data_IF_178806305829
#
_entry.id   IF_178806305829
#
_cell.length_a   1.000
_cell.length_b   1.000
_cell.length_c   1.000
_cell.angle_alpha   90.00
_cell.angle_beta   90.00
_cell.angle_gamma   90.00
#
_symmetry.space_group_name_H-M   'P 1'
#
loop_
_entity.id
_entity.type
_entity.pdbx_description
1 polymer ?
#
# COMPACT_ATOMS: atom_id res chain seq x y z
N UNK A 1 -49.90 41.07 -22.72
CA UNK A 1 -49.12 40.83 -22.91
C UNK A 1 -47.68 40.99 -21.52
N UNK A 2 -48.34 41.80 -21.01
CA UNK A 2 -47.46 41.91 -19.28
C UNK A 2 -47.42 40.76 -18.54
N UNK A 3 -48.78 39.42 -18.64
CA UNK A 3 -48.52 38.35 -18.15
C UNK A 3 -47.60 37.63 -18.69
N UNK A 4 -47.50 37.17 -20.10
CA UNK A 4 -46.64 36.39 -21.03
C UNK A 4 -45.59 36.48 -20.48
N UNK A 5 -44.66 37.48 -20.59
CA UNK A 5 -43.89 38.23 -20.24
C UNK A 5 -42.90 37.98 -18.96
N UNK A 6 -43.85 38.00 -17.81
CA UNK A 6 -43.28 37.75 -16.49
C UNK A 6 -43.33 36.30 -16.20
N UNK A 7 -43.95 35.11 -17.37
CA UNK A 7 -44.14 33.75 -17.76
C UNK A 7 -42.98 33.39 -18.07
N UNK A 8 -42.65 34.23 -19.16
CA UNK A 8 -41.04 34.27 -19.97
C UNK A 8 -40.12 34.17 -19.01
N UNK A 9 -40.03 35.34 -18.02
CA UNK A 9 -38.92 35.62 -18.00
C UNK A 9 -38.97 34.56 -15.86
N UNK A 10 -39.66 34.21 -15.45
CA UNK A 10 -39.43 33.41 -14.47
C UNK A 10 -38.95 32.09 -15.14
N UNK A 11 -39.42 31.40 -16.07
CA UNK A 11 -39.04 30.23 -16.68
C UNK A 11 -37.42 30.36 -17.12
N UNK A 12 -36.89 31.17 -17.74
CA UNK A 12 -35.63 31.93 -17.58
C UNK A 12 -34.68 31.62 -16.48
N UNK A 13 -35.39 31.73 -15.61
CA UNK A 13 -34.27 31.89 -14.40
C UNK A 13 -34.25 30.53 -13.58
N UNK A 14 -35.70 29.97 -13.95
CA UNK A 14 -35.63 28.37 -13.66
C UNK A 14 -34.82 27.34 -14.16
N UNK A 15 -34.39 28.06 -15.45
CA UNK A 15 -33.61 27.28 -16.41
C UNK A 15 -32.58 27.39 -16.03
N UNK A 16 -31.83 28.59 -15.28
CA UNK A 16 -30.32 29.21 -15.02
C UNK A 16 -29.99 28.26 -13.72
N UNK A 17 -30.92 28.46 -13.04
CA UNK A 17 -30.70 27.25 -11.86
C UNK A 17 -30.40 26.16 -12.08
N UNK A 18 -31.63 25.49 -12.36
CA UNK A 18 -31.23 23.97 -13.04
C UNK A 18 -29.90 24.20 -13.38
N UNK A 19 -29.18 24.60 -14.70
CA UNK A 19 -27.99 24.70 -14.96
C UNK A 19 -27.05 24.71 -13.78
N UNK A 20 -27.04 25.87 -13.12
CA UNK A 20 -26.13 25.99 -12.02
C UNK A 20 -26.19 24.69 -11.13
N UNK A 21 -27.01 24.09 -10.82
CA UNK A 21 -26.77 22.76 -9.79
C UNK A 21 -26.29 21.47 -10.24
N UNK A 22 -26.82 21.69 -11.86
CA UNK A 22 -26.35 20.27 -12.99
C UNK A 22 -24.53 20.33 -12.60
N UNK A 23 -24.22 21.81 -12.78
CA UNK A 23 -22.92 21.93 -12.92
C UNK A 23 -21.85 21.46 -11.39
N UNK A 24 -22.35 21.97 -10.34
CA UNK A 24 -21.98 21.95 -8.78
C UNK A 24 -22.07 20.35 -8.74
N UNK A 25 -23.25 19.60 -9.25
CA UNK A 25 -23.13 18.26 -9.37
C UNK A 25 -21.94 17.50 -9.91
N UNK A 26 -21.42 17.74 -11.33
CA UNK A 26 -20.93 17.74 -12.29
C UNK A 26 -19.06 17.82 -11.89
N UNK A 27 -19.29 18.97 -10.73
CA UNK A 27 -17.64 19.72 -10.27
C UNK A 27 -17.45 18.53 -9.17
N UNK A 28 -18.42 18.39 -8.32
CA UNK A 28 -18.10 17.26 -6.72
C UNK A 28 -17.83 16.20 -7.41
N UNK A 29 -18.71 15.56 -8.78
CA UNK A 29 -17.79 14.32 -9.12
C UNK A 29 -16.72 14.25 -9.51
N UNK A 30 -15.74 15.22 -10.73
CA UNK A 30 -15.07 15.15 -11.12
C UNK A 30 -13.67 15.14 -9.80
N UNK A 31 -14.08 16.03 -7.93
CA UNK A 31 -12.98 16.21 -7.93
C UNK A 31 -12.84 14.87 -6.07
N UNK A 32 -14.78 14.27 -6.93
CA UNK A 32 -14.33 13.33 -5.68
C UNK A 32 -13.60 11.58 -6.92
N UNK A 33 -13.68 12.07 -8.18
CA UNK A 33 -12.57 10.80 -8.88
C UNK A 33 -11.42 11.43 -9.05
N UNK A 34 -11.24 12.33 -9.16
CA UNK A 34 -9.41 13.09 -9.09
C UNK A 34 -9.36 12.70 -7.56
N UNK A 35 -10.01 12.85 -6.24
CA UNK A 35 -9.09 12.37 -5.13
C UNK A 35 -8.91 10.71 -5.11
N UNK A 36 -9.81 10.43 -5.47
CA UNK A 36 -9.82 9.06 -5.42
C UNK A 36 -9.04 8.08 -6.32
N UNK A 37 -8.75 8.37 -7.78
CA UNK A 37 -7.35 7.99 -8.00
C UNK A 37 -6.24 8.94 -7.55
N UNK A 38 -5.55 9.70 -7.48
CA UNK A 38 -4.86 10.49 -6.75
C UNK A 38 -4.40 9.86 -5.58
N UNK A 39 -5.28 9.70 -4.78
CA UNK A 39 -5.39 9.43 -3.22
C UNK A 39 -4.67 7.57 -3.05
N UNK A 40 -5.31 6.82 -4.16
CA UNK A 40 -4.82 5.39 -3.98
C UNK A 40 -3.54 4.89 -4.53
N UNK A 41 -2.90 5.90 -5.79
CA UNK A 41 -1.86 6.17 -6.44
C UNK A 41 -0.70 6.48 -5.85
N UNK A 42 -1.17 7.38 -4.58
CA UNK A 42 0.34 8.20 -4.05
C UNK A 42 -0.18 7.03 -2.91
N UNK A 43 -0.62 6.38 -1.96
CA UNK A 43 -0.52 5.79 -1.00
C UNK A 43 -0.32 4.42 -1.85
N UNK A 44 -0.42 3.64 -2.86
CA UNK A 44 0.70 2.91 -3.46
C UNK A 44 1.81 3.03 -3.86
N UNK A 45 2.21 3.82 -3.72
CA UNK A 45 4.05 4.50 -4.05
C UNK A 45 4.30 5.09 -2.40
N UNK A 46 3.81 5.77 -1.82
CA UNK A 46 3.93 5.90 -0.44
C UNK A 46 4.10 4.35 -0.04
N UNK A 47 3.86 3.44 0.12
CA UNK A 47 3.46 2.45 1.15
C UNK A 47 4.60 1.59 0.11
N UNK A 48 4.87 1.14 -1.16
CA UNK A 48 5.98 0.32 -2.04
C UNK A 48 7.45 1.32 -1.47
N UNK A 49 7.44 2.74 -1.20
CA UNK A 49 8.96 3.51 -0.94
C UNK A 49 8.72 2.83 0.41
N UNK A 50 8.10 2.90 1.59
CA UNK A 50 8.04 2.95 2.62
C UNK A 50 8.61 1.13 3.09
N UNK A 51 7.97 0.47 2.63
CA UNK A 51 8.16 -0.67 2.47
C UNK A 51 9.57 -1.34 2.30
N UNK A 52 10.18 -0.77 0.98
CA UNK A 52 11.73 -1.25 0.37
C UNK A 52 12.80 -0.46 1.46
N UNK A 53 12.31 0.74 2.18
CA UNK A 53 13.27 1.08 3.06
C UNK A 53 12.84 0.06 4.60
N UNK A 54 11.62 -0.03 4.86
CA UNK A 54 12.13 -1.39 6.04
C UNK A 54 12.88 -2.68 5.86
N UNK A 55 13.13 -3.28 4.64
CA UNK A 55 13.50 -4.47 4.16
C UNK A 55 14.85 -3.93 4.03
N UNK A 56 15.00 -2.79 3.45
CA UNK A 56 17.03 -2.28 3.42
C UNK A 56 17.45 -1.98 4.85
N UNK A 57 16.10 -1.29 5.99
CA UNK A 57 16.69 -1.32 7.33
C UNK A 57 17.13 -2.88 7.95
N UNK A 58 16.42 -3.84 7.64
CA UNK A 58 16.67 -5.30 7.89
C UNK A 58 18.00 -6.01 7.13
N UNK A 59 18.45 -5.62 6.28
CA UNK A 59 19.64 -5.68 5.37
C UNK A 59 21.02 -4.91 6.18
N UNK A 60 20.47 -3.86 6.72
CA UNK A 60 21.76 -3.43 7.78
C UNK A 60 21.84 -3.50 9.32
N UNK A 61 20.82 -4.28 9.49
CA UNK A 61 21.00 -4.70 11.19
C UNK A 61 21.41 -6.70 10.95
N UNK A 62 22.84 -6.07 11.43
CA UNK A 62 24.20 -7.19 11.78
C UNK A 62 23.76 -7.91 13.17
N UNK A 63 22.56 -7.50 13.57
CA UNK A 63 22.31 -8.36 14.76
C UNK A 63 21.30 -9.72 14.60
N UNK A 64 21.11 -10.68 15.41
CA UNK A 64 20.38 -11.59 16.17
C UNK A 64 18.94 -11.19 16.17
N UNK A 65 17.72 -11.12 15.30
CA UNK A 65 16.44 -10.28 15.61
C UNK A 65 15.64 -11.64 15.79
N UNK A 66 14.55 -11.24 17.12
CA UNK A 66 13.67 -12.24 17.02
C UNK A 66 12.95 -12.43 15.90
N UNK A 67 12.55 -13.71 15.97
CA UNK A 67 12.27 -14.75 14.49
C UNK A 67 10.54 -14.23 14.04
N UNK A 68 9.93 -14.13 15.31
CA UNK A 68 8.62 -13.26 15.53
C UNK A 68 8.63 -11.88 14.46
N UNK A 69 9.55 -10.77 14.75
CA UNK A 69 10.12 -9.73 13.99
C UNK A 69 10.02 -9.68 12.39
N UNK A 70 10.77 -10.83 12.51
CA UNK A 70 11.73 -11.00 11.02
C UNK A 70 10.00 -11.59 10.08
N UNK A 71 9.17 -12.17 11.10
CA UNK A 71 8.09 -12.64 10.12
C UNK A 71 7.15 -11.65 10.01
N UNK A 72 6.83 -10.70 10.70
CA UNK A 72 6.24 -9.77 10.60
C UNK A 72 6.53 -8.74 9.32
N UNK A 73 7.87 -8.74 9.49
CA UNK A 73 8.43 -7.78 8.52
C UNK A 73 8.59 -8.45 6.88
N UNK A 74 8.77 -9.55 6.60
CA UNK A 74 8.55 -10.91 5.34
C UNK A 74 7.19 -10.60 4.73
N UNK A 75 6.34 -11.21 6.12
CA UNK A 75 4.95 -10.75 5.51
C UNK A 75 4.22 -9.72 5.41
N UNK A 76 4.38 -8.69 6.25
CA UNK A 76 4.44 -7.18 5.14
C UNK A 76 4.68 -7.08 3.99
N UNK A 77 5.87 -7.63 3.55
CA UNK A 77 6.89 -7.19 2.26
C UNK A 77 6.55 -8.84 1.12
N UNK A 78 5.60 -9.21 1.53
CA UNK A 78 5.87 -10.63 0.56
C UNK A 78 5.61 -10.64 -0.95
N UNK A 79 5.17 -9.50 -1.73
CA UNK A 79 5.36 -9.14 -2.71
C UNK A 79 6.26 -8.77 -3.40
N UNK A 80 7.11 -8.20 -2.48
CA UNK A 80 8.72 -8.09 -2.64
C UNK A 80 9.79 -9.23 -2.68
N UNK A 81 9.49 -10.50 -1.83
CA UNK A 81 10.46 -11.21 -1.65
C UNK A 81 10.41 -12.58 -2.77
N UNK A 82 11.27 -12.89 -3.57
CA UNK A 82 11.24 -14.11 -4.60
C UNK A 82 11.35 -15.25 -4.15
N UNK A 83 12.17 -15.48 -3.19
CA UNK A 83 12.71 -16.37 -2.01
C UNK A 83 12.92 -16.23 -0.89
N UNK A 84 12.68 -17.07 -0.14
CA UNK A 84 12.93 -17.39 1.63
C UNK A 84 13.73 -19.17 1.56
N UNK A 85 14.98 -18.94 2.01
CA UNK A 85 15.96 -20.34 2.41
C UNK A 85 16.78 -19.91 3.55
N UNK A 86 16.62 -20.91 3.87
CA UNK A 86 17.43 -21.40 5.34
C UNK A 86 17.43 -22.22 6.31
N UNK A 87 18.17 -22.56 7.11
CA UNK A 87 18.01 -23.38 8.18
C UNK A 87 18.87 -22.78 9.19
N UNK A 88 17.44 -22.63 10.59
CA UNK A 88 17.90 -22.49 11.94
C UNK A 88 16.81 -23.07 13.35
N UNK A 89 17.75 -23.11 14.05
CA UNK A 89 17.18 -23.98 15.18
C UNK A 89 16.33 -25.31 15.03
N UNK A 90 17.13 -26.06 14.29
CA UNK A 90 16.97 -27.26 14.02
C UNK A 90 15.52 -27.75 12.75
N UNK A 91 15.43 -26.62 12.17
CA UNK A 91 13.83 -25.90 11.35
C UNK A 91 14.86 -25.63 9.90
N UNK A 92 13.97 -26.09 9.07
CA UNK A 92 14.49 -26.06 7.60
C UNK A 92 13.00 -25.12 7.08
N UNK A 93 13.90 -23.66 6.46
CA UNK A 93 13.25 -22.49 6.36
C UNK A 93 13.00 -22.38 4.79
N UNK A 94 11.64 -23.30 3.96
CA UNK A 94 11.41 -22.45 2.68
C UNK A 94 10.24 -21.68 2.42
N UNK A 95 9.57 -21.51 3.48
CA UNK A 95 8.30 -20.21 3.42
C UNK A 95 8.71 -19.14 4.54
N UNK A 96 7.62 -18.46 4.06
CA UNK A 96 7.46 -17.28 5.81
C UNK A 96 6.64 -17.71 7.15
N UNK A 97 5.42 -18.80 6.49
CA UNK A 97 5.06 -19.72 7.52
C UNK A 97 6.15 -20.41 8.28
N UNK A 98 7.06 -21.14 8.08
CA UNK A 98 8.08 -21.77 8.82
C UNK A 98 9.04 -21.10 10.25
N UNK A 99 8.88 -19.73 9.87
CA UNK A 99 9.32 -18.67 10.99
C UNK A 99 8.67 -18.91 12.26
N UNK A 100 7.35 -19.18 11.79
CA UNK A 100 6.57 -19.86 12.84
C UNK A 100 6.54 -20.53 14.14
N UNK A 101 7.47 -21.66 13.65
CA UNK A 101 8.15 -22.69 14.74
C UNK A 101 9.40 -22.43 15.42
N UNK A 102 9.81 -21.18 14.86
CA UNK A 102 11.13 -21.12 15.78
C UNK A 102 10.64 -19.42 16.38
N UNK A 103 9.66 -18.80 16.56
CA UNK A 103 9.23 -17.28 16.96
C UNK A 103 9.96 -17.35 18.38
N UNK A 104 10.33 -18.26 18.89
CA UNK A 104 10.80 -18.34 20.48
C UNK A 104 12.33 -18.15 20.07
N UNK A 105 12.66 -18.06 19.20
CA UNK A 105 14.43 -17.81 19.01
C UNK A 105 14.58 -16.44 18.49
N UNK A 106 15.92 -16.18 17.95
CA UNK A 106 16.65 -15.45 17.72
C UNK A 106 17.50 -15.82 16.55
N UNK A 107 17.23 -15.18 15.62
CA UNK A 107 17.82 -15.68 14.16
C UNK A 107 18.60 -14.19 13.01
N UNK A 108 19.23 -14.87 12.37
CA UNK A 108 20.24 -14.16 11.61
C UNK A 108 19.53 -14.20 10.42
N UNK A 109 18.94 -12.79 9.87
CA UNK A 109 17.93 -12.52 8.29
C UNK A 109 19.11 -11.77 7.41
N UNK A 110 19.20 -12.18 6.51
CA UNK A 110 20.20 -11.74 5.65
C UNK A 110 19.74 -11.46 4.22
N UNK A 111 18.91 -10.23 3.75
CA UNK A 111 18.58 -9.83 2.97
C UNK A 111 19.60 -9.73 1.47
N UNK A 112 19.13 -10.37 0.60
CA UNK A 112 20.22 -10.08 -0.76
C UNK A 112 19.39 -9.99 -1.80
N UNK A 113 19.10 -8.05 -2.71
CA UNK A 113 18.69 -7.43 -3.46
C UNK A 113 18.89 -8.09 -5.00
N UNK A 114 17.85 -9.04 -5.59
CA UNK A 114 18.15 -9.80 -6.45
C UNK A 114 16.99 -9.16 -7.84
N UNK A 115 17.33 -8.28 -8.71
CA UNK A 115 16.86 -7.92 -9.80
C UNK A 115 16.01 -6.86 -8.92
N UNK A 116 14.82 -7.14 -9.32
CA UNK A 116 14.11 -5.92 -9.03
C UNK A 116 12.88 -6.62 -7.49
N UNK A 117 13.79 -8.04 -6.66
CA UNK A 117 13.14 -8.20 -5.78
C UNK A 117 14.01 -8.76 -4.54
N UNK A 118 13.64 -9.36 -3.85
CA UNK A 118 14.76 -9.97 -2.57
C UNK A 118 14.58 -11.17 -2.55
N UNK A 119 15.82 -11.39 -2.20
CA UNK A 119 16.20 -12.84 -1.74
C UNK A 119 17.09 -12.71 -0.61
N UNK A 120 15.85 -14.26 0.16
CA UNK A 120 16.12 -13.94 2.34
C UNK A 120 16.73 -15.12 2.29
N UNK A 121 17.95 -15.09 2.92
CA UNK A 121 18.26 -16.44 3.58
C UNK A 121 18.18 -15.95 5.15
N UNK A 122 18.09 -17.38 5.63
CA UNK A 122 17.64 -17.05 7.33
C UNK A 122 18.91 -17.92 7.80
N UNK A 123 19.60 -17.84 8.97
CA UNK A 123 20.52 -18.90 9.73
C UNK A 123 20.70 -18.53 11.13
N UNK A 124 21.52 -19.50 11.78
CA UNK A 124 21.15 -19.31 13.17
C UNK A 124 23.03 -19.29 13.33
N UNK A 125 23.38 -18.79 13.98
CA UNK A 125 24.72 -19.23 14.82
C UNK A 125 24.76 -20.48 15.15
#
# INVERSE_FOLDING_TARGET
>A
MESEISSTLKQSVILIVIGFVISAMWLTIAFGQQINHSGVNTIAKSTSFIYSAELESIKNYTQDLPASSVYLALEKNRDAILSISGYAHGTSIWSIDDLKKIFGHQIICQVEPYQEAYKIRITTY
#
